data_IF_504037480537
#
_entry.id   IF_504037480537
#
_cell.length_a   1.000
_cell.length_b   1.000
_cell.length_c   1.000
_cell.angle_alpha   90.00
_cell.angle_beta   90.00
_cell.angle_gamma   90.00
#
_symmetry.space_group_name_H-M   'P 1'
#
loop_
_entity.id
_entity.type
_entity.pdbx_description
1 polymer ?
#
# COMPACT_ATOMS: atom_id res chain seq x y z
N UNK A 1 72.50 -2.02 51.73
CA UNK A 1 72.43 -3.05 50.39
C UNK A 1 71.00 -3.96 51.30
N UNK A 2 69.97 -3.93 51.31
CA UNK A 2 68.68 -4.01 51.76
C UNK A 2 67.93 -4.97 50.36
N UNK A 3 68.32 -6.38 50.33
CA UNK A 3 67.72 -7.46 49.81
C UNK A 3 66.32 -7.61 49.63
N UNK A 4 66.01 -7.13 48.66
CA UNK A 4 63.96 -7.09 48.13
C UNK A 4 63.51 -8.96 48.41
N UNK A 5 62.45 -9.02 48.47
CA UNK A 5 61.10 -9.34 48.20
C UNK A 5 60.76 -11.14 48.63
N UNK A 6 59.95 -11.14 49.67
CA UNK A 6 59.26 -12.46 50.17
C UNK A 6 57.92 -12.26 49.80
N UNK A 7 57.43 -11.04 48.61
CA UNK A 7 56.30 -11.48 48.55
C UNK A 7 55.99 -12.97 48.04
N UNK A 8 54.75 -13.12 49.17
CA UNK A 8 54.20 -14.55 49.05
C UNK A 8 53.21 -15.12 47.52
N UNK A 9 53.78 -15.88 47.34
CA UNK A 9 52.29 -16.16 45.88
C UNK A 9 50.81 -15.59 46.48
N UNK A 10 50.13 -15.25 45.40
CA UNK A 10 48.82 -14.44 45.70
C UNK A 10 47.41 -15.70 45.36
N UNK A 11 47.38 -16.37 46.67
CA UNK A 11 46.14 -17.52 46.57
C UNK A 11 45.49 -17.53 45.45
N UNK A 12 44.87 -18.39 44.46
CA UNK A 12 44.35 -18.45 43.43
C UNK A 12 43.16 -19.46 44.28
N UNK A 13 41.83 -18.95 44.27
CA UNK A 13 40.94 -20.18 44.55
C UNK A 13 40.62 -20.64 43.00
N UNK A 14 40.48 -21.91 43.19
CA UNK A 14 40.57 -22.81 42.04
C UNK A 14 38.70 -22.67 41.38
N UNK A 15 38.18 -22.42 42.20
CA UNK A 15 36.83 -22.30 41.91
C UNK A 15 36.49 -21.10 40.87
N UNK A 16 37.12 -19.80 40.57
CA UNK A 16 37.22 -18.49 39.45
C UNK A 16 38.09 -18.96 38.30
N UNK A 17 36.88 -19.39 37.06
CA UNK A 17 37.79 -19.13 36.06
C UNK A 17 38.65 -17.76 35.95
N UNK A 18 39.49 -17.89 35.43
CA UNK A 18 40.61 -16.33 35.08
C UNK A 18 39.24 -16.00 34.24
N UNK A 19 39.30 -14.55 34.30
CA UNK A 19 38.44 -13.81 33.28
C UNK A 19 39.60 -13.45 32.43
N UNK A 20 39.44 -14.05 31.41
CA UNK A 20 40.80 -13.38 30.33
C UNK A 20 40.72 -11.99 29.87
N UNK A 21 42.07 -11.56 30.43
CA UNK A 21 42.02 -10.15 30.20
C UNK A 21 42.19 -9.73 28.81
N UNK A 22 40.97 -9.26 28.29
CA UNK A 22 41.13 -8.89 26.95
C UNK A 22 42.02 -7.90 26.69
N UNK A 23 43.57 -8.27 26.04
CA UNK A 23 43.98 -7.06 25.74
C UNK A 23 43.38 -5.71 25.11
N UNK A 24 43.33 -5.07 26.09
CA UNK A 24 42.90 -3.59 25.71
C UNK A 24 44.20 -2.31 25.19
N UNK A 25 44.79 -2.58 24.71
CA UNK A 25 46.57 -1.74 24.18
C UNK A 25 46.21 -2.22 22.93
N UNK A 26 45.37 -2.40 22.07
CA UNK A 26 45.05 -2.18 20.26
C UNK A 26 44.21 -2.28 19.92
N UNK A 27 43.08 -1.71 20.07
CA UNK A 27 41.90 -2.34 19.23
C UNK A 27 42.07 -2.56 17.52
N UNK A 28 42.43 -3.84 17.74
CA UNK A 28 42.27 -4.64 16.20
C UNK A 28 41.70 -4.08 15.12
N UNK A 29 42.73 -3.79 14.10
CA UNK A 29 41.68 -3.20 13.08
C UNK A 29 40.30 -3.65 12.67
N UNK A 30 39.08 -3.44 12.66
CA UNK A 30 37.64 -3.71 12.31
C UNK A 30 37.81 -4.37 10.81
N UNK A 31 38.13 -5.63 10.55
CA UNK A 31 37.88 -6.39 9.29
C UNK A 31 36.76 -5.31 8.50
N UNK A 32 37.19 -4.75 7.15
CA UNK A 32 35.80 -4.27 6.21
C UNK A 32 35.04 -5.40 6.22
N UNK A 33 34.05 -5.57 6.34
CA UNK A 33 33.11 -6.76 5.98
C UNK A 33 33.05 -6.20 4.49
N UNK A 34 33.31 -6.55 3.48
CA UNK A 34 33.10 -6.82 2.28
C UNK A 34 31.83 -5.88 2.09
N UNK A 35 31.49 -5.14 1.69
CA UNK A 35 30.36 -4.43 0.96
C UNK A 35 29.98 -4.15 0.08
N UNK A 36 28.88 -5.15 -0.75
CA UNK A 36 28.50 -5.57 -2.06
C UNK A 36 28.73 -3.85 -2.60
N UNK A 37 29.18 -3.54 -3.39
CA UNK A 37 29.85 -2.01 -4.07
C UNK A 37 28.56 -1.15 -4.59
N UNK A 38 27.47 -1.92 -4.81
CA UNK A 38 26.23 -1.59 -4.71
C UNK A 38 25.63 -0.75 -3.72
N UNK A 39 26.56 -1.25 -2.69
CA UNK A 39 25.46 -0.35 -1.72
C UNK A 39 26.88 -0.17 -0.43
N UNK A 40 28.00 0.34 -1.40
CA UNK A 40 29.24 1.20 -0.98
C UNK A 40 28.51 2.61 -0.38
N UNK A 41 28.72 2.93 0.67
CA UNK A 41 28.30 4.66 1.40
C UNK A 41 28.90 5.55 0.54
N UNK A 42 30.17 5.17 -0.21
CA UNK A 42 30.54 6.49 -1.71
C UNK A 42 29.36 6.92 -2.17
N UNK A 43 28.68 6.14 -3.04
CA UNK A 43 27.65 6.51 -4.13
C UNK A 43 26.46 7.09 -3.43
N UNK A 44 26.66 7.78 -2.07
CA UNK A 44 25.73 8.50 -1.46
C UNK A 44 24.50 8.11 -1.09
N UNK A 45 22.95 8.55 -0.74
CA UNK A 45 22.34 8.27 -0.50
C UNK A 45 21.15 8.61 -1.89
N UNK A 46 20.23 7.23 -1.86
CA UNK A 46 19.32 7.02 -2.94
C UNK A 46 18.61 8.62 -2.96
N UNK A 47 18.60 9.37 -4.12
CA UNK A 47 17.24 10.28 -3.81
C UNK A 47 16.46 9.66 -4.37
N UNK A 48 15.56 9.66 -3.39
CA UNK A 48 14.33 9.12 -3.18
C UNK A 48 13.14 9.81 -3.95
N UNK A 49 13.47 11.40 -4.34
CA UNK A 49 12.52 12.09 -5.13
C UNK A 49 12.64 11.88 -6.91
N UNK A 50 14.69 11.58 -7.16
CA UNK A 50 14.48 11.10 -8.24
C UNK A 50 14.13 10.17 -9.03
N UNK A 51 13.73 8.95 -7.46
CA UNK A 51 13.48 7.77 -8.20
C UNK A 51 11.98 7.62 -7.95
N UNK A 52 11.17 8.05 -7.50
CA UNK A 52 9.88 8.18 -7.70
C UNK A 52 9.35 8.72 -9.44
N UNK A 53 10.18 9.96 -9.52
CA UNK A 53 10.32 10.60 -10.50
C UNK A 53 10.25 9.36 -12.10
N UNK A 54 11.53 9.08 -11.83
CA UNK A 54 12.07 8.12 -13.08
C UNK A 54 10.85 7.02 -13.21
N UNK A 55 10.11 6.10 -11.34
CA UNK A 55 9.74 4.97 -11.63
C UNK A 55 7.87 5.36 -11.41
N UNK A 56 7.44 6.89 -11.60
CA UNK A 56 6.26 7.25 -11.75
C UNK A 56 5.28 6.55 -12.45
N UNK A 57 6.07 6.14 -13.66
CA UNK A 57 5.12 5.52 -14.78
C UNK A 57 4.47 3.96 -13.94
N UNK A 58 5.19 3.02 -13.45
CA UNK A 58 4.68 2.26 -13.02
C UNK A 58 3.59 2.51 -11.95
N UNK A 59 3.51 3.55 -11.19
CA UNK A 59 2.00 3.86 -10.55
C UNK A 59 0.97 4.17 -11.68
N UNK A 60 1.48 5.27 -12.92
CA UNK A 60 0.30 5.58 -13.78
C UNK A 60 0.34 4.14 -14.51
N UNK A 61 1.15 3.44 -14.90
CA UNK A 61 0.51 1.92 -15.63
C UNK A 61 -0.47 1.00 -14.29
N UNK A 62 -0.25 1.28 -13.18
CA UNK A 62 -0.79 0.58 -12.32
C UNK A 62 -2.05 1.25 -12.32
N UNK A 63 -2.78 2.63 -12.20
CA UNK A 63 -3.93 3.16 -12.47
C UNK A 63 -4.27 3.01 -13.71
N UNK A 64 -3.86 2.70 -14.78
CA UNK A 64 -4.29 2.63 -15.91
C UNK A 64 -5.07 1.07 -16.26
N UNK A 65 -3.95 0.24 -15.50
CA UNK A 65 -5.02 -1.30 -15.57
C UNK A 65 -6.19 -1.26 -14.81
N UNK A 66 -6.39 -0.66 -13.62
CA UNK A 66 -7.21 -0.52 -12.66
C UNK A 66 -8.68 0.07 -13.38
N UNK A 67 -7.99 1.02 -13.65
CA UNK A 67 -9.56 2.09 -14.62
C UNK A 67 -10.05 0.93 -16.01
N UNK A 68 -9.47 0.40 -16.52
CA UNK A 68 -9.60 -0.24 -17.88
C UNK A 68 -9.90 -1.74 -16.93
N UNK A 69 -9.97 -2.49 -16.10
CA UNK A 69 -10.30 -3.31 -15.09
C UNK A 69 -11.60 -2.99 -15.17
N UNK A 70 -11.97 -1.94 -14.46
CA UNK A 70 -13.06 -1.44 -14.33
C UNK A 70 -14.29 -0.85 -14.67
N UNK A 71 -13.40 -0.55 -16.50
CA UNK A 71 -14.04 -0.43 -17.54
C UNK A 71 -15.11 -1.80 -17.66
N UNK A 72 -13.74 -3.18 -17.97
CA UNK A 72 -13.96 -4.14 -18.21
C UNK A 72 -15.34 -4.95 -17.59
N UNK A 73 -15.03 -5.12 -16.14
CA UNK A 73 -16.33 -5.51 -15.26
C UNK A 73 -17.64 -4.41 -15.26
N UNK A 74 -17.53 -3.14 -15.58
CA UNK A 74 -18.82 -2.51 -16.32
C UNK A 74 -19.26 -3.40 -17.63
N UNK A 75 -19.04 -3.41 -18.55
CA UNK A 75 -19.30 -3.80 -19.86
C UNK A 75 -19.52 -5.82 -19.52
N UNK A 76 -19.13 -6.64 -18.68
CA UNK A 76 -19.32 -7.30 -18.54
C UNK A 76 -20.02 -7.61 -17.80
N UNK A 77 -20.76 -6.95 -16.78
CA UNK A 77 -21.93 -6.52 -16.03
C UNK A 77 -23.47 -6.45 -17.00
N UNK A 78 -23.36 -5.43 -17.92
CA UNK A 78 -24.55 -5.32 -18.87
C UNK A 78 -24.51 -6.36 -19.63
N UNK A 79 -23.63 -7.10 -19.84
CA UNK A 79 -23.88 -8.45 -21.07
C UNK A 79 -24.53 -9.51 -19.81
N UNK A 80 -24.08 -9.77 -18.18
CA UNK A 80 -24.72 -10.85 -17.19
C UNK A 80 -26.06 -10.11 -17.26
N UNK A 81 -26.41 -8.95 -17.04
CA UNK A 81 -27.58 -8.12 -16.71
C UNK A 81 -28.53 -8.76 -18.22
N UNK A 82 -28.23 -8.39 -18.86
CA UNK A 82 -28.56 -8.74 -20.60
C UNK A 82 -29.19 -10.11 -20.44
N UNK A 83 -28.07 -11.28 -20.19
CA UNK A 83 -28.65 -12.87 -20.12
C UNK A 83 -29.71 -13.32 -18.98
N UNK A 84 -30.33 -12.17 -18.24
CA UNK A 84 -30.59 -12.36 -16.83
C UNK A 84 -32.22 -12.54 -17.13
N UNK A 85 -32.25 -10.68 -18.44
CA UNK A 85 -33.61 -10.01 -18.28
C UNK A 85 -33.65 -11.63 -19.98
N UNK A 86 -32.79 -11.89 -20.56
CA UNK A 86 -33.70 -13.15 -21.14
C UNK A 86 -34.20 -13.95 -21.19
N UNK A 87 -33.25 -14.68 -19.74
CA UNK A 87 -33.42 -15.77 -18.96
C UNK A 87 -35.02 -15.51 -18.49
N UNK A 88 -35.00 -14.53 -17.76
CA UNK A 88 -36.26 -14.22 -17.28
C UNK A 88 -37.85 -14.13 -17.71
N UNK A 89 -37.15 -13.41 -19.09
CA UNK A 89 -38.29 -13.54 -20.69
C UNK A 89 -39.04 -14.96 -20.85
N UNK A 90 -37.84 -15.36 -21.25
CA UNK A 90 -38.13 -17.20 -21.31
C UNK A 90 -38.77 -18.03 -20.50
N UNK A 91 -38.58 -17.69 -19.28
CA UNK A 91 -39.36 -18.19 -18.49
C UNK A 91 -40.61 -17.70 -18.19
N UNK A 92 -41.14 -16.66 -18.15
CA UNK A 92 -42.43 -15.65 -18.21
C UNK A 92 -43.39 -15.81 -19.17
N UNK A 93 -42.61 -16.11 -20.62
CA UNK A 93 -42.90 -16.68 -21.72
C UNK A 93 -43.81 -15.20 -22.68
N UNK A 94 -43.35 -13.85 -21.88
CA UNK A 94 -43.79 -12.74 -22.21
C UNK A 94 -42.61 -12.73 -22.85
N UNK A 95 -42.68 -11.63 -24.30
CA UNK A 95 -41.80 -11.28 -25.29
C UNK A 95 -41.52 -9.85 -24.64
N UNK A 96 -40.29 -9.67 -24.24
CA UNK A 96 -39.97 -8.79 -23.69
C UNK A 96 -40.11 -6.94 -24.75
N UNK A 97 -40.88 -6.43 -24.83
CA UNK A 97 -40.98 -5.82 -25.78
C UNK A 97 -40.08 -4.44 -26.08
N UNK A 98 -39.92 -4.02 -27.23
CA UNK A 98 -39.07 -2.73 -27.27
C UNK A 98 -38.25 -1.68 -26.20
N UNK A 99 -38.85 -2.06 -25.28
CA UNK A 99 -38.61 -1.83 -23.62
C UNK A 99 -37.67 -2.35 -22.99
N UNK A 100 -37.13 -3.43 -23.44
CA UNK A 100 -36.13 -4.36 -22.90
C UNK A 100 -34.98 -4.44 -23.62
N UNK A 101 -34.99 -3.71 -24.94
CA UNK A 101 -33.78 -3.56 -25.56
C UNK A 101 -32.38 -2.92 -25.11
N UNK A 102 -31.56 -3.75 -24.31
CA UNK A 102 -30.51 -3.13 -23.82
C UNK A 102 -29.45 -2.78 -24.85
N UNK A 103 -29.66 -2.36 -26.17
CA UNK A 103 -28.76 -2.73 -27.57
C UNK A 103 -28.25 -1.29 -27.67
N UNK A 104 -29.17 -0.01 -27.27
CA UNK A 104 -28.46 1.22 -26.94
C UNK A 104 -27.46 1.36 -26.03
N UNK A 105 -28.00 1.00 -24.30
CA UNK A 105 -27.07 0.98 -23.27
C UNK A 105 -25.84 0.37 -23.58
N UNK A 106 -26.16 -0.71 -23.97
CA UNK A 106 -24.74 -1.69 -24.40
C UNK A 106 -23.95 -1.20 -25.35
N UNK A 107 -24.16 -0.24 -26.11
CA UNK A 107 -23.22 -0.13 -26.95
C UNK A 107 -22.74 1.41 -26.58
N UNK A 108 -23.73 2.23 -25.55
CA UNK A 108 -23.09 3.14 -25.22
C UNK A 108 -21.89 2.93 -23.89
N UNK A 109 -22.51 1.93 -23.37
CA UNK A 109 -21.00 1.22 -22.30
C UNK A 109 -19.74 0.66 -23.21
N UNK A 110 -20.27 0.35 -24.16
CA UNK A 110 -18.76 -0.62 -24.77
C UNK A 110 -18.28 0.82 -25.31
N UNK A 111 -18.74 2.10 -25.67
CA UNK A 111 -18.36 2.73 -26.78
C UNK A 111 -17.54 4.34 -25.61
N UNK A 112 -18.36 4.29 -23.94
CA UNK A 112 -17.80 4.59 -23.14
C UNK A 112 -15.92 5.13 -23.51
N UNK A 113 -15.47 6.77 -23.73
CA UNK A 113 -14.11 6.43 -23.92
C UNK A 113 -13.28 6.74 -24.89
N UNK A 114 -14.23 6.01 -25.89
CA UNK A 114 -13.43 5.97 -26.87
C UNK A 114 -13.88 7.25 -28.02
N UNK A 115 -12.98 8.02 -28.43
CA UNK A 115 -12.95 9.10 -29.81
C UNK A 115 -13.91 8.73 -30.62
N UNK A 116 -14.97 9.48 -31.11
CA UNK A 116 -15.91 9.02 -32.13
C UNK A 116 -15.15 8.97 -33.40
N UNK A 117 -13.88 10.28 -33.58
CA UNK A 117 -13.34 9.63 -34.72
C UNK A 117 -12.42 8.39 -35.15
N UNK A 118 -12.20 7.88 -33.94
CA UNK A 118 -11.64 6.57 -33.84
C UNK A 118 -12.27 5.62 -34.23
N UNK A 119 -12.64 5.47 -35.47
CA UNK A 119 -13.31 4.25 -36.40
C UNK A 119 -12.74 3.25 -36.14
N UNK A 120 -11.65 2.52 -35.97
CA UNK A 120 -10.90 1.03 -35.49
C UNK A 120 -11.03 1.05 -34.40
N UNK A 121 -10.85 1.98 -33.44
CA UNK A 121 -11.55 1.25 -31.66
C UNK A 121 -12.63 1.11 -31.43
N UNK A 122 -13.62 2.05 -32.48
CA UNK A 122 -15.35 2.06 -32.31
C UNK A 122 -15.70 0.29 -32.32
N UNK A 123 -14.97 0.36 -34.15
CA UNK A 123 -15.18 -1.00 -34.71
C UNK A 123 -14.92 -2.64 -33.94
N UNK A 124 -13.65 -2.06 -33.14
CA UNK A 124 -13.25 -3.14 -31.95
C UNK A 124 -14.01 -3.30 -30.96
N UNK A 125 -14.34 -2.22 -30.38
CA UNK A 125 -15.31 -2.41 -29.08
C UNK A 125 -16.72 -3.07 -29.45
N UNK A 126 -17.75 -2.96 -30.78
CA UNK A 126 -18.30 -3.23 -30.96
C UNK A 126 -18.62 -4.89 -31.61
N UNK A 127 -17.27 -4.95 -32.02
CA UNK A 127 -16.93 -6.83 -32.32
C UNK A 127 -16.82 -7.62 -31.27
N UNK A 128 -16.37 -6.66 -29.73
CA UNK A 128 -16.46 -7.11 -28.74
C UNK A 128 -17.72 -7.43 -27.95
N UNK A 129 -18.82 -6.55 -28.39
CA UNK A 129 -20.30 -6.77 -27.71
C UNK A 129 -20.66 -8.43 -28.60
N UNK A 130 -20.44 -8.06 -29.75
CA UNK A 130 -20.93 -9.17 -30.93
C UNK A 130 -20.29 -10.80 -29.97
N UNK A 131 -19.43 -10.45 -29.81
CA UNK A 131 -18.45 -11.52 -29.55
C UNK A 131 -19.11 -12.13 -27.85
N UNK A 132 -19.33 -11.14 -26.87
CA UNK A 132 -19.49 -11.36 -25.30
C UNK A 132 -21.28 -11.78 -25.29
N UNK A 133 -21.96 -10.88 -26.33
CA UNK A 133 -23.40 -11.77 -26.44
C UNK A 133 -23.70 -12.81 -26.72
N UNK A 134 -22.18 -14.08 -27.50
CA UNK A 134 -22.35 -14.77 -27.44
C UNK A 134 -21.87 -16.27 -26.88
N UNK A 135 -20.88 -15.41 -26.06
CA UNK A 135 -20.55 -16.33 -24.68
C UNK A 135 -21.46 -16.57 -23.51
N UNK A 136 -20.72 -18.04 -22.84
CA UNK A 136 -21.99 -18.75 -22.46
C UNK A 136 -21.77 -17.34 -20.81
N UNK A 137 -22.93 -17.08 -19.64
CA UNK A 137 -22.80 -16.73 -18.62
C UNK A 137 -21.99 -16.97 -18.01
N UNK A 138 -21.77 -18.18 -17.46
CA UNK A 138 -21.05 -18.44 -16.60
C UNK A 138 -19.38 -17.94 -16.71
N UNK A 139 -18.84 -18.14 -17.87
CA UNK A 139 -17.76 -17.54 -18.07
C UNK A 139 -17.65 -16.32 -18.20
N UNK A 140 -18.62 -15.25 -17.83
CA UNK A 140 -18.42 -13.80 -17.87
C UNK A 140 -18.76 -13.82 -16.49
N UNK A 141 -19.21 -14.47 -15.83
CA UNK A 141 -19.80 -14.53 -14.17
C UNK A 141 -18.29 -14.48 -13.93
N UNK A 142 -16.94 -15.76 -14.07
CA UNK A 142 -16.11 -16.18 -13.89
C UNK A 142 -15.01 -15.21 -13.92
N UNK A 143 -15.09 -14.53 -15.00
CA UNK A 143 -14.49 -13.46 -16.01
C UNK A 143 -14.73 -11.91 -14.44
N UNK A 144 -16.06 -12.19 -14.33
CA UNK A 144 -16.53 -10.59 -13.18
C UNK A 144 -15.46 -10.95 -12.35
N UNK A 145 -16.01 -12.43 -11.42
CA UNK A 145 -15.65 -12.25 -10.53
C UNK A 145 -13.97 -12.39 -9.90
N UNK A 146 -13.33 -12.49 -11.08
CA UNK A 146 -11.67 -12.72 -11.12
C UNK A 146 -10.87 -11.09 -10.75
N UNK A 147 -12.00 -10.26 -11.85
CA UNK A 147 -11.51 -8.98 -11.96
C UNK A 147 -11.71 -8.34 -11.06
N UNK A 148 -12.93 -8.68 -10.05
CA UNK A 148 -13.30 -8.18 -8.81
C UNK A 148 -12.43 -8.13 -7.54
N UNK A 149 -11.76 -9.55 -7.97
CA UNK A 149 -11.00 -9.84 -6.90
C UNK A 149 -9.47 -9.18 -7.21
N UNK A 150 -8.95 -8.96 -8.48
CA UNK A 150 -7.91 -8.30 -8.82
C UNK A 150 -7.86 -6.69 -8.46
N UNK A 151 -8.87 -6.52 -8.36
CA UNK A 151 -9.38 -4.93 -8.39
C UNK A 151 -8.91 -4.55 -6.78
N UNK A 152 -10.37 -5.84 -5.88
CA UNK A 152 -10.21 -5.37 -4.28
C UNK A 152 -8.64 -5.72 -3.47
N UNK A 153 -7.55 -6.56 -4.40
CA UNK A 153 -5.98 -6.41 -3.63
C UNK A 153 -5.30 -5.42 -4.08
N UNK A 154 -6.24 -4.62 -5.43
CA UNK A 154 -4.92 -3.71 -5.78
C UNK A 154 -5.64 -2.62 -4.47
N UNK A 155 -6.75 -2.17 -4.55
CA UNK A 155 -7.23 -1.23 -3.27
C UNK A 155 -6.82 -1.80 -1.96
N UNK A 156 -6.44 -2.73 -2.10
CA UNK A 156 -6.02 -3.42 -0.25
C UNK A 156 -4.62 -2.92 -0.11
N UNK A 157 -4.03 -2.82 -1.63
CA UNK A 157 -2.55 -2.84 -1.38
C UNK A 157 -2.38 -1.42 -1.81
N UNK A 158 -2.78 -0.53 -2.49
CA UNK A 158 -2.51 0.91 -2.28
C UNK A 158 -3.15 1.48 -0.93
N UNK A 159 -3.93 1.04 -0.30
CA UNK A 159 -4.79 1.53 0.81
C UNK A 159 -3.32 1.23 1.90
N UNK A 160 -2.74 0.36 2.15
CA UNK A 160 -1.76 -0.33 2.91
C UNK A 160 -0.60 0.71 2.69
N UNK A 161 -0.10 0.83 1.63
CA UNK A 161 1.30 1.89 1.43
C UNK A 161 0.96 3.26 1.80
N UNK A 162 -0.45 3.98 1.45
CA UNK A 162 -0.54 5.15 1.82
C UNK A 162 -0.77 4.95 3.43
N UNK A 163 -1.50 4.03 3.89
CA UNK A 163 -1.44 4.22 5.44
C UNK A 163 -0.41 4.18 6.17
N UNK A 164 0.89 3.53 5.49
CA UNK A 164 2.54 3.46 6.23
C UNK A 164 3.01 4.87 5.50
N UNK A 165 2.99 5.25 4.51
CA UNK A 165 3.22 6.70 4.02
C UNK A 165 3.03 7.76 5.27
N UNK A 166 1.45 7.85 5.69
CA UNK A 166 1.02 8.75 6.31
C UNK A 166 1.60 8.49 8.05
N UNK A 167 1.59 7.47 8.07
CA UNK A 167 2.28 6.99 9.55
C UNK A 167 4.11 7.65 9.60
N UNK A 168 4.66 7.01 8.50
CA UNK A 168 6.10 7.93 8.15
C UNK A 168 6.31 9.46 8.04
N UNK A 169 5.08 10.06 7.28
CA UNK A 169 4.58 11.68 7.80
C UNK A 169 4.90 12.09 8.84
N UNK A 170 3.85 11.76 9.63
CA UNK A 170 3.59 11.87 11.15
C UNK A 170 5.00 11.57 11.78
N UNK A 171 5.64 10.44 11.56
CA UNK A 171 6.96 10.24 12.46
C UNK A 171 7.83 11.19 12.23
N UNK A 172 8.27 11.54 10.57
CA UNK A 172 9.21 12.82 10.02
C UNK A 172 9.04 13.99 10.88
N UNK A 173 7.41 14.44 11.01
CA UNK A 173 7.37 15.77 11.26
C UNK A 173 7.46 16.29 12.93
N UNK A 174 7.18 14.69 13.20
CA UNK A 174 7.55 14.68 15.25
C UNK A 174 9.26 15.12 15.06
N UNK A 175 9.84 14.17 14.63
CA UNK A 175 11.06 13.82 14.55
C UNK A 175 12.27 15.43 14.25
N UNK A 176 11.31 15.75 12.88
CA UNK A 176 11.85 16.98 12.53
C UNK A 176 11.62 18.37 13.80
N UNK A 177 10.62 18.40 14.30
CA UNK A 177 10.59 19.53 15.42
C UNK A 177 11.15 19.29 16.55
N UNK A 178 11.66 18.15 17.04
CA UNK A 178 12.10 17.65 18.26
C UNK A 178 13.76 18.24 17.78
N UNK A 179 14.33 17.75 16.65
CA UNK A 179 15.61 18.18 16.42
C UNK A 179 15.37 19.44 16.14
N UNK A 180 14.91 20.25 15.99
CA UNK A 180 14.79 22.07 15.42
C UNK A 180 14.88 22.41 17.05
N UNK A 181 13.87 21.73 17.78
CA UNK A 181 14.11 22.33 19.31
C UNK A 181 15.52 21.94 19.75
N UNK A 182 16.03 21.08 20.22
CA UNK A 182 17.00 20.98 20.46
C UNK A 182 18.20 21.69 19.42
N UNK A 183 18.14 21.83 18.34
CA UNK A 183 19.15 22.74 17.61
C UNK A 183 18.68 24.43 18.19
N UNK A 184 17.73 24.70 18.90
CA UNK A 184 17.18 26.03 19.34
C UNK A 184 17.54 25.95 20.63
N UNK A 185 18.20 25.10 21.07
CA UNK A 185 18.74 25.17 22.41
C UNK A 185 17.58 24.87 23.67
N UNK A 186 16.40 24.67 23.26
CA UNK A 186 15.08 24.77 24.07
C UNK A 186 15.25 23.32 24.90
N UNK A 187 15.82 22.37 24.19
CA UNK A 187 16.25 20.97 24.54
C UNK A 187 17.74 20.45 24.55
N UNK A 188 17.83 19.79 25.67
CA UNK A 188 19.04 18.99 25.49
C UNK A 188 19.34 18.10 24.19
N UNK A 189 18.50 17.09 24.34
CA UNK A 189 18.58 16.33 23.44
C UNK A 189 17.10 16.08 22.78
N UNK A 190 17.10 15.11 21.67
CA UNK A 190 15.86 14.59 20.63
C UNK A 190 15.21 13.66 21.47
N UNK A 191 13.46 13.96 21.57
CA UNK A 191 12.67 12.99 22.30
C UNK A 191 11.97 11.71 21.37
N UNK A 192 12.46 10.74 21.07
CA UNK A 192 12.06 9.97 19.83
C UNK A 192 10.71 9.59 20.30
N UNK A 193 9.43 9.38 20.46
CA UNK A 193 8.23 8.92 21.09
C UNK A 193 8.20 7.47 21.04
N UNK A 194 7.82 6.83 21.63
CA UNK A 194 7.22 5.38 21.88
C UNK A 194 6.67 5.15 20.78
N UNK A 195 6.30 3.59 20.58
CA UNK A 195 5.41 3.43 19.25
C UNK A 195 3.74 3.52 19.66
N UNK A 196 3.33 3.10 20.92
CA UNK A 196 2.31 3.26 21.32
C UNK A 196 1.58 4.86 20.96
N UNK A 197 2.79 5.89 21.88
CA UNK A 197 2.21 7.60 21.46
C UNK A 197 2.10 7.95 20.00
N UNK A 198 3.33 7.07 19.05
CA UNK A 198 3.38 7.55 17.57
C UNK A 198 1.85 7.13 17.13
N UNK A 199 1.40 5.59 16.92
CA UNK A 199 0.34 5.56 16.87
C UNK A 199 -1.32 6.48 17.58
N UNK A 200 -0.96 6.66 18.87
CA UNK A 200 -2.15 7.86 19.36
C UNK A 200 -2.03 9.04 18.08
N UNK A 201 -0.97 9.86 18.06
CA UNK A 201 -0.42 11.21 17.38
C UNK A 201 -0.92 10.60 15.66
N UNK A 202 -0.72 9.38 15.08
CA UNK A 202 -1.35 8.95 13.90
C UNK A 202 -2.54 8.92 13.65
N UNK A 203 -3.28 8.16 14.98
CA UNK A 203 -4.93 8.19 15.05
C UNK A 203 -5.55 9.66 14.85
N UNK A 204 -4.91 10.37 15.94
CA UNK A 204 -5.21 11.84 15.98
C UNK A 204 -5.42 12.67 14.81
N UNK A 205 -4.28 12.72 14.29
CA UNK A 205 -4.13 13.24 12.81
C UNK A 205 -4.89 12.90 11.90
N UNK A 206 -5.08 11.54 11.75
CA UNK A 206 -6.28 11.09 11.11
C UNK A 206 -7.88 11.37 11.62
N UNK A 207 -8.16 11.30 12.76
CA UNK A 207 -9.40 12.50 13.71
C UNK A 207 -9.61 13.90 13.19
N UNK A 208 -8.92 14.60 12.97
CA UNK A 208 -8.51 15.83 12.68
C UNK A 208 -8.84 16.04 10.95
N UNK A 209 -8.00 15.23 10.46
CA UNK A 209 -8.23 15.02 8.80
C UNK A 209 -9.93 14.51 8.41
N UNK A 210 -10.43 13.82 9.53
CA UNK A 210 -12.10 13.42 8.78
C UNK A 210 -12.86 14.67 9.37
N UNK A 211 -12.60 15.24 10.80
CA UNK A 211 -13.21 16.12 11.13
C UNK A 211 -13.60 17.37 10.01
N UNK A 212 -12.14 17.79 9.59
CA UNK A 212 -11.76 18.57 8.44
C UNK A 212 -12.28 18.70 6.95
N UNK A 213 -12.50 17.35 6.85
CA UNK A 213 -13.46 17.42 5.72
C UNK A 213 -14.66 16.81 5.43
N UNK A 214 -15.50 16.13 6.72
CA UNK A 214 -16.53 15.74 6.44
C UNK A 214 -17.06 16.20 8.28
N UNK A 215 -16.50 17.32 8.89
CA UNK A 215 -17.17 17.24 10.25
C UNK A 215 -17.53 15.71 11.26
N UNK A 216 -18.35 16.05 12.01
CA UNK A 216 -18.66 15.01 13.10
C UNK A 216 -19.45 13.85 12.36
N UNK A 217 -19.87 14.21 11.21
CA UNK A 217 -20.88 13.23 10.71
C UNK A 217 -19.38 11.81 9.99
N UNK A 218 -18.42 12.58 9.66
CA UNK A 218 -17.66 11.78 8.55
C UNK A 218 -16.64 10.88 9.46
N UNK A 219 -16.35 11.71 11.05
CA UNK A 219 -16.15 10.91 12.21
C UNK A 219 -16.98 9.96 12.71
N UNK A 220 -18.33 10.07 12.63
CA UNK A 220 -19.27 8.78 13.52
C UNK A 220 -19.12 8.27 12.76
N UNK A 221 -19.46 8.24 11.29
CA UNK A 221 -19.25 7.09 10.53
C UNK A 221 -17.98 6.24 10.12
N UNK A 222 -16.98 6.75 10.50
CA UNK A 222 -15.80 5.80 10.50
C UNK A 222 -15.68 5.39 12.06
N UNK A 223 -16.35 5.59 13.24
CA UNK A 223 -16.27 4.98 14.62
C UNK A 223 -17.14 3.91 14.40
N UNK A 224 -18.06 3.82 13.82
CA UNK A 224 -19.41 3.15 13.26
C UNK A 224 -18.92 1.85 12.72
N UNK A 225 -17.91 2.50 11.75
CA UNK A 225 -17.46 1.18 10.98
C UNK A 225 -16.51 0.53 11.57
N UNK A 226 -15.44 1.02 12.46
CA UNK A 226 -14.83 -0.15 13.70
C UNK A 226 -15.34 -0.81 14.44
N UNK A 227 -16.71 -0.22 15.39
CA UNK A 227 -17.16 -0.79 16.02
C UNK A 227 -17.90 -1.80 15.51
N UNK A 228 -18.88 -2.20 14.09
CA UNK A 228 -19.23 -3.04 13.59
C UNK A 228 -18.27 -4.33 13.13
N UNK A 229 -17.17 -4.10 12.82
CA UNK A 229 -16.14 -5.16 12.73
C UNK A 229 -15.90 -6.14 14.20
N UNK A 230 -16.28 -6.91 14.23
CA UNK A 230 -16.40 -8.06 14.98
C UNK A 230 -14.90 -7.96 15.51
N UNK A 231 -14.30 -8.05 16.62
CA UNK A 231 -12.71 -8.24 17.32
C UNK A 231 -12.63 -9.88 16.70
N UNK A 232 -11.37 -10.34 16.38
CA UNK A 232 -11.21 -11.52 16.13
C UNK A 232 -10.31 -11.82 17.52
#
# INVERSE_FOLDING_TARGET
>A
MSHDEDARPIERSARKKPTSASSDTLAAPRRHRAVDPRFDPMYGSMDKKQFNNNYKFLEDQREIEQTTRLARIKRLHMIVRRHRLEAAAAESGEDLGEEFNLTEDEQEVFLEGIDERDAIARTAALRELATLRRTPVSQIEDEVAQLKRQSSLYRSNVGDVKAKDRANLVKKRIMKEEVASVKKGEKQSPYFLKKSELKKRVMENRFDELNERGGKLAVDKYVGRKNRTPKK
#
